data_IF_198773407733
#
_entry.id   IF_198773407733
#
_cell.length_a   1.000
_cell.length_b   1.000
_cell.length_c   1.000
_cell.angle_alpha   90.00
_cell.angle_beta   90.00
_cell.angle_gamma   90.00
#
_symmetry.space_group_name_H-M   'P 1'
#
loop_
_entity.id
_entity.type
_entity.pdbx_description
1 polymer ?
#
# COMPACT_ATOMS: atom_id res chain seq x y z
N UNK A 1 12.31 -19.02 22.32
CA UNK A 1 11.23 -19.61 21.44
C UNK A 1 12.06 -19.97 20.06
N UNK A 2 12.31 -18.19 19.33
CA UNK A 2 13.56 -18.24 18.05
C UNK A 2 14.55 -19.07 18.21
N UNK A 3 15.61 -19.74 19.21
CA UNK A 3 16.93 -20.52 18.87
C UNK A 3 16.27 -21.70 19.05
N UNK A 4 14.76 -22.16 20.24
CA UNK A 4 14.51 -23.66 19.94
C UNK A 4 13.66 -23.80 18.16
N UNK A 5 13.15 -23.06 17.56
CA UNK A 5 12.78 -23.02 16.05
C UNK A 5 13.79 -23.22 15.33
N UNK A 6 15.13 -22.60 15.44
CA UNK A 6 16.38 -22.30 14.81
C UNK A 6 16.66 -23.90 14.71
N UNK A 7 16.67 -24.13 15.80
CA UNK A 7 17.53 -25.64 16.04
C UNK A 7 16.53 -27.16 15.70
N UNK A 8 15.10 -26.93 15.38
CA UNK A 8 14.32 -28.04 15.11
C UNK A 8 14.01 -27.84 13.71
N UNK A 9 13.93 -26.50 12.63
CA UNK A 9 13.52 -26.47 11.51
C UNK A 9 14.50 -25.55 10.94
N UNK A 10 16.11 -25.51 11.51
CA UNK A 10 17.02 -24.69 10.88
C UNK A 10 16.92 -22.98 10.46
N UNK A 11 17.98 -22.50 10.75
CA UNK A 11 17.46 -20.71 11.06
C UNK A 11 17.09 -20.61 9.29
N UNK A 12 17.94 -21.26 8.33
CA UNK A 12 17.87 -21.08 7.09
C UNK A 12 16.43 -21.29 6.80
N UNK A 13 15.54 -21.75 7.79
CA UNK A 13 14.23 -22.07 7.06
C UNK A 13 13.14 -21.09 7.62
N UNK A 14 14.00 -19.71 8.28
CA UNK A 14 12.96 -18.86 9.09
C UNK A 14 12.62 -18.38 7.49
N UNK A 15 11.20 -17.97 7.88
CA UNK A 15 10.04 -17.08 6.95
C UNK A 15 10.38 -15.67 7.15
N UNK A 16 9.40 -15.36 8.27
CA UNK A 16 9.62 -14.19 8.76
C UNK A 16 8.88 -13.95 10.17
N UNK A 17 8.51 -12.92 11.00
CA UNK A 17 8.48 -12.63 11.90
C UNK A 17 7.40 -11.58 11.61
N UNK A 18 5.68 -12.33 12.55
CA UNK A 18 4.63 -11.23 12.09
C UNK A 18 4.17 -10.68 13.30
N UNK A 19 4.14 -9.29 13.47
CA UNK A 19 3.60 -8.26 14.48
C UNK A 19 2.37 -8.30 14.61
N UNK A 20 1.66 -8.72 15.74
CA UNK A 20 0.48 -8.24 15.92
C UNK A 20 0.08 -7.45 16.92
N UNK A 21 -0.57 -5.92 16.13
CA UNK A 21 -0.97 -5.26 17.45
C UNK A 21 -2.14 -5.84 17.98
N UNK A 22 -2.36 -5.90 19.79
CA UNK A 22 -3.12 -6.23 20.54
C UNK A 22 -4.56 -5.00 20.85
N UNK A 23 -3.49 -4.27 21.29
CA UNK A 23 -3.80 -3.06 21.80
C UNK A 23 -3.51 -1.32 22.06
N UNK A 24 -3.71 -0.75 22.38
CA UNK A 24 -3.25 0.38 22.15
C UNK A 24 -2.35 1.03 24.19
N UNK A 25 -1.54 1.75 23.50
CA UNK A 25 -0.52 2.33 25.37
C UNK A 25 -1.66 1.76 26.34
N UNK A 26 -1.29 1.21 27.16
CA UNK A 26 -1.38 0.80 28.76
C UNK A 26 -1.04 1.93 29.86
N UNK A 27 -0.06 2.83 28.94
CA UNK A 27 0.06 4.50 30.27
C UNK A 27 1.34 3.72 30.86
N UNK A 28 2.64 2.64 30.53
CA UNK A 28 3.37 2.06 31.37
C UNK A 28 4.72 3.49 31.72
N UNK A 29 5.40 3.03 32.94
CA UNK A 29 6.84 3.88 33.12
C UNK A 29 7.67 3.65 31.95
N UNK A 30 7.51 2.40 30.89
CA UNK A 30 8.59 2.16 30.21
C UNK A 30 7.46 1.79 28.88
N UNK A 31 8.50 1.27 27.61
CA UNK A 31 7.54 1.18 26.64
C UNK A 31 6.31 0.27 26.62
N UNK A 32 5.26 0.73 26.25
CA UNK A 32 4.06 -0.34 26.11
C UNK A 32 4.33 -2.12 25.64
N UNK A 33 4.45 -2.93 26.23
CA UNK A 33 4.09 -4.35 25.22
C UNK A 33 2.60 -4.21 24.75
N UNK A 34 2.65 -3.78 23.90
CA UNK A 34 1.43 -3.66 22.94
C UNK A 34 1.12 -4.75 21.75
N UNK A 35 2.04 -5.78 21.58
CA UNK A 35 1.66 -6.81 20.34
C UNK A 35 2.21 -7.91 21.13
N UNK A 36 1.60 -9.01 20.03
CA UNK A 36 2.13 -10.49 20.16
C UNK A 36 3.45 -10.39 18.96
N UNK A 37 3.78 -11.74 18.89
CA UNK A 37 4.79 -12.06 17.57
C UNK A 37 4.37 -13.56 16.98
N UNK A 38 4.06 -13.77 16.07
CA UNK A 38 4.21 -14.92 15.26
C UNK A 38 5.81 -15.58 15.09
N UNK A 39 6.41 -16.68 14.86
CA UNK A 39 7.38 -16.67 14.40
C UNK A 39 6.87 -18.02 13.43
N UNK A 40 7.19 -17.48 11.85
CA UNK A 40 6.85 -18.63 10.95
C UNK A 40 7.78 -18.67 9.80
N UNK A 41 7.86 -20.25 10.48
CA UNK A 41 9.09 -21.21 9.68
C UNK A 41 8.14 -22.56 8.51
N UNK A 42 9.17 -22.17 7.72
CA UNK A 42 8.90 -23.74 6.90
C UNK A 42 9.52 -24.72 6.94
N UNK A 43 9.34 -25.68 6.36
CA UNK A 43 10.19 -26.95 6.37
C UNK A 43 11.32 -26.91 5.11
N UNK A 44 10.98 -26.22 4.08
CA UNK A 44 12.35 -26.10 3.48
C UNK A 44 11.88 -25.05 2.75
N UNK A 45 12.71 -23.29 2.62
CA UNK A 45 12.40 -22.17 2.14
C UNK A 45 12.37 -22.23 0.78
N UNK A 46 13.24 -23.07 0.26
CA UNK A 46 13.75 -22.90 -1.15
C UNK A 46 12.50 -23.56 -2.17
N UNK A 47 11.31 -24.18 -1.37
CA UNK A 47 10.25 -25.14 -1.99
C UNK A 47 8.95 -25.07 -1.32
N UNK A 48 9.10 -23.44 -0.30
CA UNK A 48 7.90 -22.91 0.43
C UNK A 48 6.75 -22.37 -0.95
N UNK A 49 5.29 -22.78 -1.04
CA UNK A 49 4.60 -22.31 -1.86
C UNK A 49 4.04 -21.24 -1.00
N UNK A 50 3.89 -19.94 -1.60
CA UNK A 50 3.26 -18.79 -0.62
C UNK A 50 2.09 -18.22 -1.67
N UNK A 51 0.91 -18.48 -1.65
CA UNK A 51 -0.18 -17.25 -1.70
C UNK A 51 -0.59 -15.97 -0.84
N UNK A 52 0.01 -14.90 -1.59
CA UNK A 52 -0.03 -13.79 -1.22
C UNK A 52 -1.43 -13.23 -0.81
N UNK A 53 -1.79 -13.60 0.48
CA UNK A 53 -2.99 -12.68 0.87
C UNK A 53 -2.99 -11.45 1.07
N UNK A 54 -4.73 -10.79 0.96
CA UNK A 54 -5.00 -9.48 0.89
C UNK A 54 -6.11 -9.25 1.22
N UNK A 55 -5.94 -8.21 1.89
CA UNK A 55 -7.34 -7.46 2.95
C UNK A 55 -7.84 -6.12 1.71
N UNK A 56 -9.00 -6.10 1.76
CA UNK A 56 -9.71 -4.71 1.45
C UNK A 56 -9.26 -3.70 1.89
N UNK A 57 -8.96 -2.52 0.88
CA UNK A 57 -8.63 -1.30 1.15
C UNK A 57 -9.77 -0.55 2.22
N UNK A 58 -9.01 -0.05 3.33
CA UNK A 58 -9.54 0.31 4.43
C UNK A 58 -9.36 2.05 4.13
N UNK A 59 -10.30 3.24 3.83
CA UNK A 59 -9.88 4.58 4.17
C UNK A 59 -9.65 5.25 5.20
N UNK A 60 -9.60 4.31 6.57
CA UNK A 60 -8.67 4.44 7.45
C UNK A 60 -7.33 4.31 7.61
N UNK A 61 -6.67 3.41 6.53
CA UNK A 61 -5.36 3.32 6.02
C UNK A 61 -4.39 4.30 5.54
N UNK A 62 -3.70 4.57 6.27
CA UNK A 62 -2.79 5.82 5.47
C UNK A 62 -2.30 6.31 4.20
N UNK A 63 -2.30 5.15 3.17
CA UNK A 63 -1.86 4.33 2.37
C UNK A 63 -3.42 5.11 1.53
N UNK A 64 -4.73 5.06 1.77
CA UNK A 64 -5.74 5.88 1.50
C UNK A 64 -5.53 7.32 1.10
N UNK A 65 -5.01 7.53 2.23
CA UNK A 65 -4.66 9.47 2.25
C UNK A 65 -4.39 9.91 1.70
N UNK A 66 -3.20 9.54 0.67
CA UNK A 66 -2.83 9.85 -0.66
C UNK A 66 -3.24 9.98 -1.83
N UNK A 67 -4.43 9.34 -1.73
CA UNK A 67 -5.71 9.73 -2.98
C UNK A 67 -6.91 10.91 -2.74
N UNK A 68 -5.88 11.87 -2.42
CA UNK A 68 -6.55 13.07 -2.01
C UNK A 68 -6.91 13.85 -3.46
N UNK A 69 -7.43 13.61 -4.57
CA UNK A 69 -7.65 14.06 -5.95
C UNK A 69 -8.96 13.33 -6.49
N UNK A 70 -9.99 14.11 -6.90
CA UNK A 70 -11.39 13.03 -7.35
C UNK A 70 -11.08 13.90 -8.95
N UNK A 71 -11.81 12.95 -10.15
CA UNK A 71 -12.63 12.85 -10.94
C UNK A 71 -13.55 12.76 -10.94
N UNK A 72 -14.63 14.21 -11.51
CA UNK A 72 -15.80 14.25 -11.51
C UNK A 72 -16.44 13.60 -13.10
N UNK A 73 -17.68 13.81 -12.73
CA UNK A 73 -18.56 13.44 -13.90
C UNK A 73 -18.34 14.00 -15.37
N UNK A 74 -17.65 15.05 -15.12
CA UNK A 74 -17.33 16.25 -16.28
C UNK A 74 -15.78 15.78 -16.69
N UNK A 75 -15.44 15.08 -16.37
CA UNK A 75 -13.69 14.48 -16.46
C UNK A 75 -12.79 15.67 -15.60
N UNK A 76 -13.75 16.62 -15.14
CA UNK A 76 -12.63 17.41 -14.19
C UNK A 76 -11.73 16.71 -12.91
N UNK A 77 -10.56 16.64 -13.20
CA UNK A 77 -9.64 16.09 -12.44
C UNK A 77 -9.02 17.68 -11.29
N UNK A 78 -9.12 17.44 -10.57
CA UNK A 78 -8.23 18.42 -9.35
C UNK A 78 -8.23 17.79 -7.92
N UNK A 79 -7.08 18.40 -6.89
CA UNK A 79 -7.13 18.09 -5.66
C UNK A 79 -8.07 18.31 -4.94
N UNK A 80 -8.74 17.47 -4.09
CA UNK A 80 -9.96 17.69 -2.93
C UNK A 80 -9.36 18.44 -1.88
N UNK A 81 -10.70 19.38 -1.31
CA UNK A 81 -10.55 19.91 -0.02
C UNK A 81 -10.26 18.71 1.28
N UNK A 82 -10.16 19.11 2.34
CA UNK A 82 -9.91 18.03 3.55
C UNK A 82 -12.24 17.37 3.94
N UNK A 83 -12.61 18.48 3.73
CA UNK A 83 -14.06 18.06 3.59
C UNK A 83 -14.71 17.64 2.52
N UNK A 84 -14.55 17.96 1.34
CA UNK A 84 -14.89 16.94 -0.13
C UNK A 84 -13.88 15.82 0.00
N UNK A 85 -12.62 15.26 0.36
CA UNK A 85 -12.28 14.09 0.67
C UNK A 85 -12.72 13.39 1.66
N UNK A 86 -13.47 13.95 3.06
CA UNK A 86 -14.28 13.55 3.80
C UNK A 86 -15.69 12.96 3.16
N UNK A 87 -16.34 13.18 2.59
CA UNK A 87 -17.68 13.24 1.71
C UNK A 87 -17.55 12.42 1.12
N UNK A 88 -15.90 12.47 0.29
CA UNK A 88 -15.88 11.60 -0.69
C UNK A 88 -15.84 9.88 -0.06
N UNK A 89 -14.79 9.43 0.82
CA UNK A 89 -14.74 8.66 1.69
C UNK A 89 -16.38 8.19 2.33
N UNK A 90 -17.16 8.98 2.46
CA UNK A 90 -18.59 8.50 2.98
C UNK A 90 -19.61 8.45 1.78
N UNK A 91 -18.71 8.38 0.42
CA UNK A 91 -19.83 7.72 -0.47
C UNK A 91 -20.77 9.50 -0.94
N UNK A 92 -20.79 10.60 -0.06
CA UNK A 92 -21.68 11.31 -0.59
C UNK A 92 -21.06 12.50 -1.25
N UNK A 93 -19.83 12.25 -1.90
CA UNK A 93 -19.29 13.06 -2.91
C UNK A 93 -19.09 12.20 -4.61
N UNK A 94 -19.62 12.04 -5.62
CA UNK A 94 -19.74 11.70 -6.31
C UNK A 94 -18.41 11.83 -7.06
N UNK A 95 -17.26 11.57 -7.11
CA UNK A 95 -15.95 11.01 -7.78
C UNK A 95 -14.94 10.49 -7.74
N UNK A 96 -14.23 9.63 -8.85
CA UNK A 96 -13.16 8.77 -8.31
C UNK A 96 -12.23 9.38 -8.26
N UNK A 97 -11.72 8.66 -6.81
CA UNK A 97 -10.49 8.92 -6.40
C UNK A 97 -9.43 8.56 -6.97
N UNK A 98 -8.34 9.28 -6.85
CA UNK A 98 -6.73 8.80 -7.24
C UNK A 98 -5.81 9.81 -7.09
N UNK A 99 -4.73 9.50 -7.20
CA UNK A 99 -3.52 10.24 -6.56
C UNK A 99 -2.66 10.34 -8.31
N UNK A 100 -2.35 10.94 -8.14
CA UNK A 100 -0.83 11.81 -9.07
C UNK A 100 0.14 10.72 -8.30
N UNK A 101 0.86 10.09 -9.46
CA UNK A 101 2.02 8.88 -9.16
C UNK A 101 3.31 9.90 -10.04
N UNK A 102 4.53 9.77 -9.60
CA UNK A 102 5.11 9.70 -9.83
C UNK A 102 5.92 9.39 -10.95
N UNK A 103 6.22 9.50 -12.52
CA UNK A 103 6.21 8.63 -13.72
C UNK A 103 8.02 8.28 -14.14
N UNK A 104 8.57 8.58 -13.05
CA UNK A 104 10.10 8.85 -12.71
C UNK A 104 10.86 7.94 -11.91
N UNK A 105 11.95 7.39 -11.79
CA UNK A 105 12.39 6.40 -11.02
C UNK A 105 14.04 6.78 -10.75
N UNK A 106 14.73 6.60 -10.18
CA UNK A 106 15.80 7.01 -9.99
C UNK A 106 17.33 5.61 -10.45
N UNK A 107 16.35 4.67 -10.90
CA UNK A 107 16.98 3.83 -11.30
C UNK A 107 16.58 3.25 -12.75
N UNK A 108 17.05 2.92 -13.51
CA UNK A 108 16.81 3.11 -15.31
C UNK A 108 17.85 2.97 -16.32
N UNK A 109 17.99 2.96 -17.50
CA UNK A 109 18.57 2.74 -18.73
C UNK A 109 18.51 3.79 -19.51
N UNK A 110 19.13 4.27 -20.42
CA UNK A 110 19.89 5.46 -21.53
C UNK A 110 18.08 5.24 -22.52
N UNK A 111 17.54 4.36 -22.28
CA UNK A 111 16.20 4.01 -23.31
C UNK A 111 14.99 5.02 -22.69
N UNK A 112 15.40 4.50 -21.49
CA UNK A 112 14.11 5.58 -20.39
C UNK A 112 14.46 7.00 -19.77
N UNK A 113 15.31 7.50 -21.27
CA UNK A 113 15.29 9.00 -20.63
C UNK A 113 15.05 9.47 -22.35
N UNK A 114 13.56 10.24 -22.78
CA UNK A 114 13.06 10.75 -23.93
C UNK A 114 12.30 11.75 -23.53
N UNK A 115 12.24 12.51 -24.59
CA UNK A 115 10.69 13.42 -24.35
C UNK A 115 9.59 12.52 -24.73
N UNK A 116 8.74 13.36 -23.75
CA UNK A 116 6.87 12.77 -23.95
C UNK A 116 6.65 14.27 -24.33
N UNK A 117 5.69 14.00 -24.91
CA UNK A 117 4.76 15.81 -25.61
C UNK A 117 3.22 15.20 -24.64
N UNK A 118 2.60 15.91 -24.42
CA UNK A 118 1.06 15.60 -23.65
C UNK A 118 0.74 16.99 -23.48
N UNK A 119 -0.30 17.45 -23.75
CA UNK A 119 -1.04 18.55 -23.86
C UNK A 119 -0.06 19.91 -24.60
N UNK A 120 0.34 19.76 -25.65
CA UNK A 120 0.88 21.15 -26.10
C UNK A 120 2.53 21.14 -25.15
N UNK A 121 2.50 20.64 -24.11
CA UNK A 121 3.96 21.08 -23.34
C UNK A 121 5.52 19.40 -23.80
N UNK A 122 6.47 19.76 -23.54
CA UNK A 122 7.16 18.61 -23.64
C UNK A 122 7.70 18.39 -22.06
N UNK A 123 8.23 16.87 -21.58
CA UNK A 123 8.31 16.71 -20.18
C UNK A 123 9.63 15.75 -20.83
N UNK A 124 10.45 16.07 -19.75
CA UNK A 124 11.51 14.57 -20.20
C UNK A 124 11.87 14.45 -18.19
N UNK A 125 12.62 13.35 -17.70
CA UNK A 125 13.02 13.28 -16.63
C UNK A 125 14.20 14.54 -15.98
N UNK A 126 13.57 15.20 -15.05
CA UNK A 126 14.49 15.85 -14.14
C UNK A 126 15.58 15.39 -13.71
N UNK A 127 15.43 14.09 -13.09
CA UNK A 127 16.35 13.24 -12.30
C UNK A 127 15.79 11.73 -12.46
N UNK A 128 16.92 11.14 -13.30
CA UNK A 128 16.57 9.41 -12.91
C UNK A 128 15.95 9.64 -14.40
N UNK A 129 14.65 8.59 -14.52
CA UNK A 129 14.59 7.89 -16.03
C UNK A 129 13.14 7.44 -16.12
N UNK A 130 12.29 7.64 -16.73
CA UNK A 130 11.13 7.35 -16.93
C UNK A 130 10.57 5.86 -16.28
N UNK A 131 9.68 5.28 -15.88
CA UNK A 131 9.09 4.38 -15.34
C UNK A 131 8.58 3.67 -16.39
N UNK A 132 8.72 3.76 -17.96
CA UNK A 132 7.60 3.03 -18.83
C UNK A 132 8.29 3.36 -20.08
N UNK A 133 8.49 2.86 -21.36
CA UNK A 133 8.96 3.36 -22.48
C UNK A 133 8.00 4.10 -22.90
N UNK A 134 7.94 4.52 -24.26
CA UNK A 134 7.42 5.15 -25.39
C UNK A 134 6.38 4.97 -25.62
N UNK A 135 5.78 3.49 -25.81
CA UNK A 135 4.39 2.48 -25.75
C UNK A 135 3.51 2.94 -25.07
N UNK A 136 4.34 2.32 -23.67
CA UNK A 136 3.99 2.67 -22.56
C UNK A 136 3.04 4.20 -22.27
N UNK A 137 3.84 5.28 -22.96
CA UNK A 137 3.20 6.58 -22.70
C UNK A 137 1.82 6.55 -23.62
N UNK A 138 2.15 6.07 -24.93
CA UNK A 138 1.19 5.89 -26.13
C UNK A 138 -0.20 5.28 -25.03
N UNK A 139 0.01 3.96 -24.56
CA UNK A 139 -0.88 3.75 -23.69
C UNK A 139 -1.57 4.07 -22.73
N UNK A 140 -0.77 4.92 -21.72
CA UNK A 140 -1.19 5.66 -21.07
C UNK A 140 -2.30 7.21 -21.41
N UNK A 141 -1.71 7.32 -22.21
CA UNK A 141 -2.28 8.91 -23.07
C UNK A 141 -3.82 8.44 -23.71
N UNK A 142 -3.76 7.21 -24.49
CA UNK A 142 -5.19 6.46 -25.19
C UNK A 142 -5.78 6.34 -24.03
N UNK A 143 -5.20 5.57 -22.92
CA UNK A 143 -6.03 4.92 -21.31
C UNK A 143 -7.03 6.75 -20.78
N UNK A 144 -6.02 7.72 -20.54
CA UNK A 144 -6.69 8.98 -20.18
C UNK A 144 -5.84 9.00 -19.08
N UNK A 145 -4.87 8.14 -18.64
CA UNK A 145 -4.02 8.02 -17.55
C UNK A 145 -2.95 9.17 -16.94
N UNK A 146 -2.82 10.13 -17.82
CA UNK A 146 -1.97 10.99 -17.60
C UNK A 146 -2.38 12.38 -16.99
N UNK A 147 -2.00 12.86 -16.23
CA UNK A 147 -1.98 14.38 -15.71
C UNK A 147 -0.62 14.93 -15.17
N UNK A 148 -0.53 16.27 -15.44
CA UNK A 148 0.24 17.30 -15.37
C UNK A 148 -0.23 18.03 -13.85
N UNK A 149 0.98 17.73 -13.25
CA UNK A 149 0.76 18.65 -11.53
C UNK A 149 1.66 19.31 -11.44
N UNK A 150 1.64 20.81 -11.34
CA UNK A 150 2.83 21.75 -11.50
C UNK A 150 3.61 21.58 -12.89
N UNK A 151 4.78 21.41 -13.04
CA UNK A 151 5.68 21.37 -14.07
C UNK A 151 6.01 19.43 -14.35
N UNK A 152 5.30 18.82 -13.73
CA UNK A 152 5.53 17.15 -14.08
C UNK A 152 4.36 16.45 -14.16
N UNK A 153 5.23 15.55 -15.04
CA UNK A 153 3.98 14.64 -15.95
C UNK A 153 4.12 13.66 -14.49
N UNK A 154 2.52 13.13 -14.61
CA UNK A 154 1.97 12.15 -13.23
C UNK A 154 1.13 10.70 -14.36
N UNK A 155 1.26 10.03 -13.36
CA UNK A 155 0.46 8.98 -13.94
C UNK A 155 -0.88 9.10 -12.70
N UNK A 156 -2.07 8.59 -13.27
CA UNK A 156 -3.24 8.88 -13.04
C UNK A 156 -3.73 7.72 -12.49
N UNK A 157 -3.06 6.97 -11.09
CA UNK A 157 -3.94 5.95 -10.18
C UNK A 157 -4.90 6.12 -9.55
N UNK A 158 -6.20 5.34 -9.80
CA UNK A 158 -7.56 5.41 -9.24
C UNK A 158 -6.83 4.23 -7.77
N UNK A 159 -8.08 4.91 -7.34
CA UNK A 159 -7.85 4.01 -5.85
C UNK A 159 -8.79 2.66 -6.07
N UNK A 160 -9.69 2.14 -7.14
CA UNK A 160 -10.17 1.40 -7.41
C UNK A 160 -9.36 0.18 -8.54
N UNK A 161 -8.62 1.00 -8.88
CA UNK A 161 -7.27 0.16 -9.96
C UNK A 161 -6.92 -1.00 -9.27
N UNK A 162 -7.09 -0.75 -7.95
CA UNK A 162 -6.33 -2.04 -7.44
C UNK A 162 -7.09 -2.22 -5.62
N UNK A 163 -8.02 -2.61 -5.80
CA UNK A 163 -8.88 -2.43 -4.05
C UNK A 163 -8.67 -3.04 -2.99
N UNK A 164 -7.52 -3.88 -2.97
CA UNK A 164 -7.63 -4.28 -1.95
C UNK A 164 -5.65 -3.64 -2.09
N UNK A 165 -5.37 -4.11 -0.55
CA UNK A 165 -3.85 -4.13 -0.36
C UNK A 165 -3.33 -5.63 0.41
N UNK A 166 -1.97 -5.86 -0.12
CA UNK A 166 -1.40 -6.99 0.55
C UNK A 166 -1.31 -6.99 1.80
N UNK A 167 -1.36 -8.19 2.42
CA UNK A 167 -1.05 -8.32 3.91
C UNK A 167 0.45 -8.34 3.70
N UNK A 168 1.01 -8.00 4.86
CA UNK A 168 2.48 -7.75 5.65
C UNK A 168 2.35 -8.55 6.62
N UNK A 169 3.98 -8.48 7.16
CA UNK A 169 4.18 -9.00 8.64
C UNK A 169 4.31 -8.17 9.85
N UNK A 170 2.97 -7.30 9.68
CA UNK A 170 2.61 -6.20 10.34
C UNK A 170 0.87 -6.25 10.47
N UNK A 171 0.47 -6.95 11.33
CA UNK A 171 -1.41 -7.28 11.86
C UNK A 171 -1.10 -6.17 12.92
N UNK A 172 -2.43 -5.14 11.91
CA UNK A 172 -3.22 -4.28 12.70
C UNK A 172 -4.28 -4.38 12.83
N UNK A 173 -5.45 -3.26 13.94
CA UNK A 173 -6.55 -4.04 13.76
C UNK A 173 -7.41 -4.93 14.11
N UNK A 174 -6.25 -6.28 14.39
CA UNK A 174 -7.27 -7.45 15.06
C UNK A 174 -7.77 -7.16 16.64
N UNK A 175 -7.09 -6.61 17.51
CA UNK A 175 -7.12 -6.30 19.13
C UNK A 175 -7.20 -7.40 19.31
N UNK A 176 -8.01 -7.58 20.90
CA UNK A 176 -7.53 -8.66 21.72
C UNK A 176 -8.57 -9.53 21.22
N UNK A 177 -8.78 -10.43 21.87
CA UNK A 177 -9.74 -11.49 22.35
C UNK A 177 -11.22 -11.31 22.44
N UNK A 178 -12.26 -11.06 22.03
CA UNK A 178 -13.55 -10.47 22.61
C UNK A 178 -13.88 -11.62 23.57
N UNK A 179 -14.75 -11.25 24.74
CA UNK A 179 -15.36 -12.15 25.54
C UNK A 179 -14.20 -13.63 25.80
N UNK A 180 -13.57 -13.32 26.33
CA UNK A 180 -11.94 -13.94 26.47
C UNK A 180 -12.77 -15.17 27.75
N UNK A 181 -12.30 -16.11 27.29
CA UNK A 181 -12.54 -17.63 28.33
C UNK A 181 -11.45 -18.11 29.29
N UNK A 182 -10.29 -17.44 29.01
CA UNK A 182 -9.31 -17.40 30.06
C UNK A 182 -8.54 -15.82 29.84
N UNK A 183 -7.21 -15.93 30.61
CA UNK A 183 -6.64 -14.16 30.92
C UNK A 183 -6.03 -14.38 29.68
N UNK A 184 -4.99 -14.94 29.03
CA UNK A 184 -4.66 -14.83 27.83
C UNK A 184 -4.47 -15.53 26.55
N UNK A 185 -6.22 -15.53 26.13
CA UNK A 185 -6.56 -16.46 24.89
C UNK A 185 -6.17 -15.03 23.98
N UNK A 186 -5.46 -15.92 22.55
CA UNK A 186 -5.09 -15.11 21.70
C UNK A 186 -6.92 -15.29 20.74
N UNK A 187 -6.82 -13.48 20.25
CA UNK A 187 -7.98 -13.89 18.77
C UNK A 187 -8.35 -14.49 18.38
N UNK A 188 -9.27 -14.94 17.75
CA UNK A 188 -9.04 -16.52 16.47
C UNK A 188 -8.83 -15.56 15.39
N UNK A 189 -9.04 -14.63 14.88
CA UNK A 189 -9.12 -14.11 14.01
C UNK A 189 -7.38 -14.09 13.26
N UNK A 190 -6.60 -14.28 14.68
CA UNK A 190 -5.44 -14.55 14.55
C UNK A 190 -4.88 -15.34 13.95
N UNK A 191 -5.84 -16.91 14.19
CA UNK A 191 -5.35 -18.01 13.66
C UNK A 191 -6.28 -18.75 12.79
N UNK A 192 -7.35 -17.77 11.95
CA UNK A 192 -8.22 -18.46 10.76
C UNK A 192 -7.09 -17.46 9.86
#
# INVERSE_FOLDING_TARGET
VRILMDEIFGAKNFVSLITVKKTGSLGQKTLDNVSDYLIWYCKNKTKIKYHQLYQEKDFTDNSTSLYNYGEFTNNERRKLTKDEFELAKKGKLKCKLFRPTPLTSESGGENSSFIVEFEGQKFRPVKGYWKTNKEGFERLKKSNRLMIVGNRLNYVRFLDDFPVTALTNLWDGLGGAANKQYVVQTNSTVIE
#
